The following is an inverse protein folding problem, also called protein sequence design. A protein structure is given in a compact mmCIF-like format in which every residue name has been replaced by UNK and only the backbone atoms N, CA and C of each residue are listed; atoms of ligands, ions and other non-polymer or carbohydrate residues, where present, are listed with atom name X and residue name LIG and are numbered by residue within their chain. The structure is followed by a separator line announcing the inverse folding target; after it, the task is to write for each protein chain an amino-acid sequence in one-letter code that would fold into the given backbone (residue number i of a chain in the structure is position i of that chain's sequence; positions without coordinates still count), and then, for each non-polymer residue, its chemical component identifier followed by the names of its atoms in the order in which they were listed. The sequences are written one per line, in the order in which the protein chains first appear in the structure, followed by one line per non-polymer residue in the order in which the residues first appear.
data_IF_736360765728
#
_entry.id   IF_736360765728
#
_cell.length_a   1.000
_cell.length_b   1.000
_cell.length_c   1.000
_cell.angle_alpha   90.00
_cell.angle_beta   90.00
_cell.angle_gamma   90.00
#
_symmetry.space_group_name_H-M   'P 1'
#
loop_
_entity.id
_entity.type
_entity.pdbx_description
1 polymer ?
#
# COMPACT_ATOMS: atom_id res chain seq x y z
N UNK A 1 12.53 -14.30 -19.33
CA UNK A 1 12.81 -16.20 -18.56
C UNK A 1 11.98 -16.14 -17.82
N UNK A 2 10.68 -16.98 -17.70
CA UNK A 2 9.25 -17.48 -17.40
C UNK A 2 9.39 -17.88 -15.60
N UNK A 3 8.68 -17.24 -15.03
CA UNK A 3 8.62 -17.98 -13.59
C UNK A 3 7.88 -19.40 -13.97
N UNK A 4 8.29 -21.05 -13.49
CA UNK A 4 8.19 -21.59 -13.72
C UNK A 4 6.28 -22.16 -12.85
N UNK A 5 6.01 -23.14 -13.17
CA UNK A 5 4.54 -23.72 -12.78
C UNK A 5 5.03 -23.90 -11.74
N UNK A 6 5.65 -24.26 -11.13
CA UNK A 6 5.97 -24.92 -9.51
C UNK A 6 6.15 -23.34 -8.47
N UNK A 7 6.14 -22.07 -9.35
CA UNK A 7 6.26 -21.39 -8.56
C UNK A 7 4.38 -20.74 -7.74
N UNK A 8 3.52 -21.30 -8.13
CA UNK A 8 1.97 -21.64 -7.89
C UNK A 8 1.99 -22.51 -6.85
N UNK A 9 2.80 -22.90 -6.22
CA UNK A 9 2.46 -24.01 -5.20
C UNK A 9 3.42 -23.56 -3.77
N UNK A 10 4.42 -22.66 -3.72
CA UNK A 10 5.03 -22.14 -3.08
C UNK A 10 4.29 -20.62 -2.28
N UNK A 11 4.17 -19.82 -3.31
CA UNK A 11 3.37 -18.65 -2.50
C UNK A 11 2.44 -18.65 -2.63
N UNK A 12 2.01 -19.43 -3.14
CA UNK A 12 0.14 -19.94 -2.65
C UNK A 12 0.14 -20.75 -1.50
N UNK A 13 0.84 -21.42 -0.68
CA UNK A 13 0.41 -22.20 -0.01
C UNK A 13 1.09 -21.44 1.67
N UNK A 14 2.63 -20.46 1.38
CA UNK A 14 2.64 -19.97 2.51
C UNK A 14 2.06 -18.31 2.64
N UNK A 15 1.42 -18.21 1.84
CA UNK A 15 0.27 -16.43 1.83
C UNK A 15 -0.97 -17.12 2.77
N UNK A 16 -1.10 -18.22 2.84
CA UNK A 16 -2.05 -18.57 3.79
C UNK A 16 -1.97 -18.64 5.47
N UNK A 17 -0.59 -18.90 5.39
CA UNK A 17 0.04 -19.09 7.19
C UNK A 17 0.45 -18.14 7.62
N UNK A 18 1.02 -16.82 6.28
CA UNK A 18 1.09 -15.20 6.83
C UNK A 18 -0.08 -14.60 7.09
N UNK A 19 -1.40 -14.87 6.62
CA UNK A 19 -2.42 -14.53 6.89
C UNK A 19 -3.10 -14.53 7.90
N UNK A 20 -2.77 -15.48 8.39
CA UNK A 20 -3.64 -16.57 10.05
C UNK A 20 -2.57 -15.57 10.88
N UNK A 21 -1.51 -15.87 10.78
CA UNK A 21 -0.78 -14.84 12.09
C UNK A 21 -0.91 -14.18 12.69
N UNK A 22 -1.55 -13.11 11.53
CA UNK A 22 -1.87 -11.64 11.62
C UNK A 22 -2.92 -10.99 12.64
N UNK A 23 -2.27 -10.83 13.88
CA UNK A 23 -2.43 -10.57 15.44
C UNK A 23 -3.38 -9.54 15.27
N UNK A 24 -4.37 -9.13 16.42
CA UNK A 24 -4.47 -8.21 17.21
C UNK A 24 -3.69 -7.10 17.60
N UNK A 25 -3.18 -6.28 17.52
CA UNK A 25 -2.33 -4.75 18.09
C UNK A 25 -3.31 -3.76 18.36
N UNK A 26 -2.86 -3.19 19.04
CA UNK A 26 -3.78 -1.77 19.36
C UNK A 26 -3.93 -0.63 18.19
N UNK A 27 -5.23 -0.83 18.15
CA UNK A 27 -5.55 -0.32 16.54
C UNK A 27 -7.16 -0.07 16.77
N UNK A 28 -7.30 1.50 15.76
CA UNK A 28 -8.53 2.20 15.79
C UNK A 28 -8.99 1.84 14.21
N UNK A 29 -10.09 1.70 13.87
CA UNK A 29 -10.60 2.11 12.75
C UNK A 29 -10.84 3.57 12.57
N UNK A 30 -10.40 4.10 11.39
CA UNK A 30 -10.27 5.96 11.14
C UNK A 30 -11.66 6.15 11.02
N UNK A 31 -12.16 7.20 11.96
CA UNK A 31 -13.38 7.55 12.79
C UNK A 31 -13.77 8.92 12.28
N UNK A 32 -12.87 9.53 12.00
CA UNK A 32 -12.93 10.87 11.47
C UNK A 32 -13.97 11.48 10.33
N UNK A 33 -14.76 10.31 9.69
CA UNK A 33 -15.57 10.21 8.78
C UNK A 33 -16.46 9.52 8.91
N UNK A 34 -17.66 9.05 8.83
CA UNK A 34 -18.63 7.90 9.24
C UNK A 34 -18.86 7.12 8.07
N UNK A 35 -17.95 7.31 7.37
CA UNK A 35 -17.32 6.29 6.24
C UNK A 35 -16.92 5.68 5.92
N UNK A 36 -15.95 5.55 6.55
CA UNK A 36 -14.60 4.81 7.34
C UNK A 36 -14.80 3.83 8.58
N UNK A 37 -15.62 4.75 8.91
CA UNK A 37 -16.29 3.83 10.78
C UNK A 37 -17.21 3.25 10.66
N UNK A 38 -17.80 3.03 9.48
CA UNK A 38 -18.51 1.54 9.45
C UNK A 38 -18.27 0.18 8.89
N UNK A 39 -16.75 0.35 8.24
CA UNK A 39 -15.89 -1.16 8.53
C UNK A 39 -15.73 -1.67 9.72
N UNK A 40 -15.95 -2.59 9.53
CA UNK A 40 -15.79 -4.04 10.73
C UNK A 40 -14.15 -4.12 11.09
N UNK A 41 -13.70 -3.79 12.46
CA UNK A 41 -12.11 -3.70 12.46
C UNK A 41 -11.57 -5.42 12.02
N UNK A 42 -12.68 -6.30 12.16
CA UNK A 42 -12.54 -7.82 11.93
C UNK A 42 -12.00 -8.05 10.41
N UNK A 43 -12.36 -6.96 9.88
CA UNK A 43 -12.29 -7.78 8.11
C UNK A 43 -10.63 -7.42 7.24
N UNK A 44 -10.38 -8.65 6.97
CA UNK A 44 -9.00 -8.64 6.46
C UNK A 44 -9.23 -9.39 5.05
N UNK A 45 -7.65 -8.76 4.79
CA UNK A 45 -7.95 -9.80 2.75
C UNK A 45 -6.39 -9.31 1.89
N UNK A 46 -5.89 -10.35 1.73
CA UNK A 46 -4.65 -10.16 1.16
C UNK A 46 -4.79 -10.64 -0.47
N UNK A 47 -4.91 -9.40 -1.43
CA UNK A 47 -4.48 -10.36 -3.01
C UNK A 47 -3.31 -9.92 -3.53
N UNK A 48 -3.04 -11.06 -4.62
CA UNK A 48 -2.03 -11.27 -5.17
C UNK A 48 -1.77 -11.20 -6.21
N UNK A 49 -1.12 -10.97 -7.30
CA UNK A 49 -1.52 -10.58 -8.70
C UNK A 49 0.21 -10.80 -8.94
N UNK A 50 0.75 -12.13 -9.71
CA UNK A 50 2.16 -11.64 -10.59
C UNK A 50 1.99 -11.13 -11.45
N UNK A 51 3.53 -10.51 -12.14
CA UNK A 51 3.42 -10.25 -13.46
C UNK A 51 3.32 -11.14 -14.93
N UNK A 52 3.08 -12.56 -14.69
CA UNK A 52 2.32 -13.64 -15.32
C UNK A 52 1.21 -13.66 -15.03
N UNK A 53 0.24 -12.59 -14.59
CA UNK A 53 -0.92 -13.28 -14.20
C UNK A 53 -1.76 -13.92 -13.48
N UNK A 54 -0.65 -14.90 -12.64
CA UNK A 54 -1.00 -15.18 -11.44
C UNK A 54 -1.98 -14.76 -10.24
N UNK A 55 -2.73 -15.26 -9.65
CA UNK A 55 -3.47 -14.91 -8.79
C UNK A 55 -4.08 -15.53 -7.57
N UNK A 56 -3.96 -15.01 -6.53
CA UNK A 56 -4.29 -15.41 -5.39
C UNK A 56 -4.97 -14.76 -4.52
N UNK A 57 -6.05 -14.89 -3.46
CA UNK A 57 -6.60 -13.99 -2.75
C UNK A 57 -7.27 -14.91 -1.47
N UNK A 58 -6.90 -14.16 -0.55
CA UNK A 58 -7.10 -14.62 0.89
C UNK A 58 -8.34 -13.71 2.13
N UNK A 59 -8.91 -14.00 2.73
CA UNK A 59 -9.96 -13.14 3.37
C UNK A 59 -11.02 -12.58 2.69
N UNK A 60 -11.34 -11.38 3.30
CA UNK A 60 -12.39 -10.27 2.16
C UNK A 60 -12.03 -9.73 1.70
N UNK A 61 -11.86 -10.19 0.46
CA UNK A 61 -10.76 -9.90 -0.64
C UNK A 61 -12.15 -8.66 -1.83
N UNK A 62 -13.52 -8.90 -2.18
CA UNK A 62 -14.26 -8.68 -2.82
C UNK A 62 -14.56 -8.09 -2.53
N UNK A 63 -14.76 -7.09 -0.82
CA UNK A 63 -15.30 -5.98 -0.25
C UNK A 63 -15.00 -4.48 -0.70
N UNK A 64 -15.50 -3.99 -1.26
CA UNK A 64 -15.21 -2.37 -1.87
C UNK A 64 -14.15 -1.35 -0.78
N UNK A 65 -13.50 -0.89 -0.94
CA UNK A 65 -12.86 0.15 0.03
C UNK A 65 -12.37 1.23 -1.04
N UNK A 66 -12.44 2.46 -0.35
CA UNK A 66 -11.74 3.38 -1.20
C UNK A 66 -10.37 3.50 -0.95
N UNK A 67 -9.86 3.94 -1.87
CA UNK A 67 -8.08 3.61 -2.23
C UNK A 67 -7.61 4.68 -1.12
N UNK A 68 -8.07 6.00 -0.88
CA UNK A 68 -7.59 6.74 0.01
C UNK A 68 -6.15 7.26 -0.82
N UNK A 69 -5.44 7.76 0.63
CA UNK A 69 -3.56 7.77 0.24
C UNK A 69 -2.85 6.74 -0.91
N UNK A 70 -3.65 5.36 -1.23
CA UNK A 70 -2.91 4.60 -2.31
C UNK A 70 -3.48 5.52 -3.55
N UNK A 71 -3.81 5.96 -3.41
CA UNK A 71 -3.92 7.00 -5.70
C UNK A 71 -2.89 7.53 -5.68
N UNK A 72 -2.22 8.00 -4.84
CA UNK A 72 -1.47 9.23 -4.93
C UNK A 72 -0.30 8.64 -5.67
N UNK A 73 0.62 7.42 -5.62
CA UNK A 73 1.78 6.98 -6.75
C UNK A 73 0.84 6.94 -8.16
N UNK A 74 -0.74 6.53 -8.29
CA UNK A 74 -1.06 6.15 -9.46
C UNK A 74 -1.01 7.45 -10.20
N UNK A 75 -1.89 8.54 -9.66
CA UNK A 75 -1.70 10.03 -10.48
C UNK A 75 -0.25 10.06 -10.39
N UNK A 76 0.28 10.09 -9.69
CA UNK A 76 1.72 10.34 -9.99
C UNK A 76 2.82 9.97 -11.40
N UNK A 77 2.47 8.42 -11.45
CA UNK A 77 2.71 7.83 -12.64
C UNK A 77 2.02 8.56 -13.90
N UNK A 78 0.37 8.69 -13.51
CA UNK A 78 0.19 9.10 -14.86
C UNK A 78 0.64 10.95 -15.51
N UNK A 79 0.51 11.38 -14.32
CA UNK A 79 1.53 12.21 -14.62
C UNK A 79 2.78 12.82 -15.23
N UNK A 80 3.30 11.75 -15.04
CA UNK A 80 5.00 11.30 -15.34
C UNK A 80 4.66 11.02 -16.68
N UNK A 81 3.91 10.30 -17.40
CA UNK A 81 3.39 9.65 -18.25
C UNK A 81 3.07 10.66 -19.25
N UNK A 82 2.28 11.34 -18.86
CA UNK A 82 1.60 12.19 -20.26
C UNK A 82 2.93 13.51 -20.24
N UNK A 83 3.85 13.87 -19.26
CA UNK A 83 4.25 15.11 -18.85
C UNK A 83 5.78 14.94 -19.32
N UNK A 84 6.42 13.79 -18.93
CA UNK A 84 7.82 13.44 -18.55
C UNK A 84 8.02 14.02 -17.23
N UNK A 85 9.25 13.42 -16.49
CA UNK A 85 9.93 13.94 -15.35
C UNK A 85 10.27 15.34 -14.85
N UNK A 86 10.75 15.37 -15.64
CA UNK A 86 11.12 17.08 -15.65
C UNK A 86 10.55 18.13 -15.64
N UNK A 87 9.26 17.91 -16.36
CA UNK A 87 8.37 18.80 -15.92
C UNK A 87 7.45 18.60 -14.73
N UNK A 88 7.21 17.32 -14.20
CA UNK A 88 6.05 17.39 -13.39
C UNK A 88 7.07 17.93 -11.77
N UNK A 89 8.28 17.14 -11.79
CA UNK A 89 9.37 17.89 -11.00
C UNK A 89 10.08 18.94 -10.90
N UNK A 90 9.66 20.31 -11.82
CA UNK A 90 9.38 21.78 -12.17
C UNK A 90 8.07 21.97 -10.27
N UNK A 91 7.26 21.14 -10.19
CA UNK A 91 6.22 21.64 -8.74
C UNK A 91 6.64 20.36 -7.75
N UNK A 92 6.87 19.37 -7.49
CA UNK A 92 6.93 18.19 -6.87
C UNK A 92 8.16 18.18 -6.63
N UNK A 93 8.45 17.79 -5.11
CA UNK A 93 10.18 17.58 -4.69
C UNK A 93 10.49 16.14 -5.32
N UNK A 94 11.30 15.30 -5.28
CA UNK A 94 11.88 13.70 -4.86
C UNK A 94 12.26 13.35 -3.50
N UNK A 95 12.44 14.07 -2.72
CA UNK A 95 12.95 13.92 -1.37
C UNK A 95 12.02 14.03 -0.44
N UNK A 96 12.01 12.69 0.78
CA UNK A 96 10.87 12.71 1.83
C UNK A 96 11.46 13.96 2.24
N UNK A 97 10.12 14.74 3.04
CA UNK A 97 10.55 15.68 4.31
C UNK A 97 11.40 15.45 5.20
N UNK A 98 11.30 14.05 6.03
CA UNK A 98 11.87 14.39 7.08
C UNK A 98 10.95 14.77 8.55
N UNK A 99 10.16 15.28 8.13
CA UNK A 99 9.26 15.92 9.19
C UNK A 99 7.83 15.30 9.27
N UNK A 100 7.80 15.19 10.76
CA UNK A 100 6.26 14.35 11.29
C UNK A 100 5.24 15.11 9.79
N UNK A 101 4.42 14.05 9.79
CA UNK A 101 3.23 14.32 8.68
C UNK A 101 2.34 15.55 9.09
N UNK A 102 2.30 16.01 10.28
CA UNK A 102 1.30 17.17 10.89
C UNK A 102 2.17 18.21 11.14
N UNK A 103 3.19 18.68 10.24
CA UNK A 103 3.68 20.16 10.53
C UNK A 103 3.66 20.50 9.31
N UNK A 104 3.29 21.37 8.87
CA UNK A 104 2.85 22.31 7.63
C UNK A 104 4.29 23.46 7.22
N UNK A 105 5.24 23.17 6.48
CA UNK A 105 6.63 23.20 5.69
C UNK A 105 6.24 22.80 4.48
N UNK A 106 6.64 23.68 3.99
CA UNK A 106 7.40 23.26 2.26
C UNK A 106 8.59 22.97 2.88
N UNK A 107 9.50 22.33 2.03
CA UNK A 107 11.04 22.32 1.73
C UNK A 107 11.44 23.81 1.29
N UNK A 108 12.88 23.90 1.57
CA UNK A 108 13.04 25.58 0.73
C UNK A 108 13.09 25.92 -0.17
N UNK A 109 12.94 24.72 -1.49
CA UNK A 109 12.39 24.93 -2.88
C UNK A 109 10.88 25.23 -2.96
N UNK A 110 10.25 25.39 -2.03
CA UNK A 110 8.77 25.71 -2.41
C UNK A 110 7.89 24.31 -2.95
N UNK A 111 8.22 23.31 -2.79
CA UNK A 111 7.83 22.36 -3.80
C UNK A 111 6.18 22.17 -3.44
N UNK A 112 4.98 21.77 -4.44
CA UNK A 112 3.99 21.18 -4.23
C UNK A 112 3.97 19.77 -3.55
N UNK A 113 3.11 20.02 -2.33
CA UNK A 113 2.75 18.50 -2.00
C UNK A 113 2.37 17.81 -3.42
N UNK A 114 2.80 16.63 -2.87
CA UNK A 114 1.88 15.24 -3.82
C UNK A 114 0.48 15.66 -4.23
N UNK A 115 -0.38 15.59 -2.88
CA UNK A 115 -1.52 16.55 -2.55
C UNK A 115 -1.78 16.91 -3.38
N UNK A 116 -1.90 17.90 -4.16
CA UNK A 116 -1.93 18.62 -5.43
C UNK A 116 -1.85 18.35 -7.27
N UNK A 117 -1.12 17.13 -7.01
CA UNK A 117 -0.54 17.10 -8.20
C UNK A 117 -1.66 16.84 -9.12
N UNK A 118 -2.52 16.64 -9.19
CA UNK A 118 -3.65 16.71 -10.05
C UNK A 118 -4.39 18.17 -10.56
N UNK A 119 -3.39 19.23 -10.32
CA UNK A 119 -3.34 20.17 -11.42
C UNK A 119 -2.66 19.81 -12.85
N UNK A 120 -1.24 19.33 -12.36
CA UNK A 120 -0.97 18.34 -13.64
C UNK A 120 -1.77 17.66 -14.50
N UNK A 121 -2.66 17.10 -14.02
CA UNK A 121 -3.19 15.73 -14.84
C UNK A 121 -3.85 16.64 -15.80
N UNK A 122 -4.05 16.63 -17.21
CA UNK A 122 -5.09 16.80 -18.20
C UNK A 122 -5.31 18.26 -18.06
N UNK A 123 -3.95 19.04 -18.35
CA UNK A 123 -4.19 20.49 -17.93
C UNK A 123 -5.31 21.10 -19.29
N UNK A 124 -6.06 22.32 -18.60
CA UNK A 124 -7.27 22.64 -19.96
C UNK A 124 -8.70 22.36 -19.76
N UNK A 125 -8.60 20.76 -19.38
CA UNK A 125 -9.91 19.89 -19.00
C UNK A 125 -10.25 20.44 -17.94
N UNK A 126 -12.00 20.46 -18.21
CA UNK A 126 -12.84 20.32 -16.52
C UNK A 126 -12.58 19.15 -15.44
N UNK A 127 -13.00 19.35 -14.57
CA UNK A 127 -12.98 18.44 -13.07
C UNK A 127 -13.62 16.89 -13.58
N UNK A 128 -14.42 17.15 -14.64
CA UNK A 128 -15.22 15.54 -15.10
C UNK A 128 -14.45 15.29 -15.70
N UNK A 129 -13.91 15.74 -16.90
CA UNK A 129 -13.26 14.69 -17.91
C UNK A 129 -11.72 14.61 -17.32
N UNK A 130 -11.23 15.35 -16.31
CA UNK A 130 -9.90 14.69 -15.88
C UNK A 130 -10.29 13.44 -14.91
N UNK A 131 -11.19 13.44 -14.00
CA UNK A 131 -11.62 12.31 -13.40
C UNK A 131 -12.04 11.12 -14.20
N UNK A 132 -12.84 11.04 -15.25
CA UNK A 132 -12.34 10.22 -16.26
C UNK A 132 -11.40 9.58 -16.63
N UNK A 133 -10.66 10.33 -17.28
CA UNK A 133 -9.54 10.27 -17.61
C UNK A 133 -8.79 9.77 -16.44
N UNK A 134 -8.37 9.72 -15.26
CA UNK A 134 -7.74 8.95 -13.85
C UNK A 134 -8.50 7.89 -14.24
N UNK A 135 -9.90 7.90 -14.21
CA UNK A 135 -10.74 6.67 -13.67
C UNK A 135 -9.95 5.47 -14.97
N UNK A 136 -10.10 5.86 -16.09
CA UNK A 136 -9.72 5.01 -17.46
C UNK A 136 -8.19 4.68 -17.57
N UNK A 137 -7.56 5.20 -16.86
CA UNK A 137 -6.02 4.63 -16.29
C UNK A 137 -6.32 3.98 -15.44
N UNK A 138 -6.66 4.10 -14.40
CA UNK A 138 -6.84 2.99 -13.34
C UNK A 138 -7.68 1.98 -13.60
N UNK A 139 -8.59 1.90 -14.89
CA UNK A 139 -9.43 0.49 -15.20
C UNK A 139 -8.44 -0.08 -16.08
N UNK A 140 -7.70 -0.11 -16.60
CA UNK A 140 -6.63 0.01 -17.41
C UNK A 140 -5.28 -0.92 -16.76
N UNK A 141 -4.94 -0.38 -15.95
CA UNK A 141 -3.83 -0.58 -15.03
C UNK A 141 -4.80 -1.97 -13.54
N UNK A 142 -5.76 -2.10 -13.73
CA UNK A 142 -6.56 -3.18 -13.21
C UNK A 142 -7.08 -4.34 -14.11
N UNK A 143 -6.82 -4.02 -15.45
CA UNK A 143 -7.02 -5.23 -16.50
C UNK A 143 -8.75 -5.02 -16.58
N UNK A 144 -9.80 -4.05 -16.25
CA UNK A 144 -10.74 -3.91 -16.29
C UNK A 144 -11.35 -4.45 -15.23
N UNK A 145 -11.13 -4.82 -14.24
CA UNK A 145 -11.47 -5.03 -12.95
C UNK A 145 -12.29 -3.98 -12.05
N UNK A 146 -12.77 -4.12 -10.94
CA UNK A 146 -13.88 -3.57 -10.43
C UNK A 146 -13.01 -2.06 -9.85
N UNK A 147 -13.24 -1.01 -10.53
CA UNK A 147 -12.75 0.42 -9.82
C UNK A 147 -13.99 1.14 -10.22
N UNK A 148 -14.74 1.67 -9.20
CA UNK A 148 -15.47 2.50 -8.54
C UNK A 148 -15.53 4.05 -7.83
N UNK A 149 -16.72 4.21 -7.44
CA UNK A 149 -16.31 5.88 -6.65
C UNK A 149 -17.57 5.88 -5.75
N UNK A 150 -17.31 6.01 -4.55
CA UNK A 150 -17.98 6.75 -3.21
C UNK A 150 -17.85 8.21 -3.23
N UNK A 151 -19.16 8.44 -3.61
CA UNK A 151 -19.85 10.07 -3.54
C UNK A 151 -19.87 10.36 -2.15
N UNK A 152 -20.06 9.36 -1.07
CA UNK A 152 -20.52 9.37 0.15
C UNK A 152 -19.64 10.03 0.72
N UNK A 153 -17.96 9.22 0.45
CA UNK A 153 -16.79 9.46 0.92
C UNK A 153 -16.57 10.70 0.40
N UNK A 154 -16.96 11.26 -0.32
CA UNK A 154 -16.15 12.45 -1.55
C UNK A 154 -16.66 13.67 -0.54
N UNK A 155 -18.11 13.85 -0.12
CA UNK A 155 -18.81 14.45 0.18
C UNK A 155 -17.96 14.52 1.40
N UNK A 156 -17.92 13.65 2.64
CA UNK A 156 -17.85 14.07 3.70
C UNK A 156 -16.19 14.69 4.12
N UNK A 157 -15.18 13.88 3.05
CA UNK A 157 -13.75 14.07 2.66
C UNK A 157 -13.44 15.56 2.38
N UNK A 158 -14.71 16.10 1.86
CA UNK A 158 -14.43 17.79 1.59
C UNK A 158 -15.04 18.40 2.35
N UNK A 159 -16.00 17.99 3.39
CA UNK A 159 -16.33 18.40 4.45
C UNK A 159 -15.66 19.12 5.63
N UNK A 160 -14.74 17.60 6.04
CA UNK A 160 -14.06 17.58 6.90
C UNK A 160 -12.82 17.66 6.46
N UNK A 161 -12.36 18.57 5.37
CA UNK A 161 -10.96 18.63 4.14
C UNK A 161 -10.18 19.93 4.78
N UNK A 162 -10.78 20.42 5.82
CA UNK A 162 -9.83 21.82 6.14
C UNK A 162 -8.23 22.09 5.93
N UNK A 163 -8.21 21.34 6.97
CA UNK A 163 -6.36 20.98 6.39
C UNK A 163 -5.59 21.00 5.11
N UNK A 164 -6.76 20.20 4.10
CA UNK A 164 -6.02 20.49 2.71
C UNK A 164 -6.41 22.02 2.09
N UNK A 165 -7.53 22.96 2.46
CA UNK A 165 -7.66 23.92 2.12
C UNK A 165 -6.36 24.82 2.83
N UNK A 166 -6.56 25.29 3.79
CA UNK A 166 -5.18 25.74 4.45
C UNK A 166 -3.60 25.95 3.39
N UNK A 167 -3.26 24.42 3.15
CA UNK A 167 -2.50 23.83 2.33
C UNK A 167 -2.67 24.68 0.81
N UNK A 168 -3.80 24.08 0.34
CA UNK A 168 -4.16 24.77 -1.01
C UNK A 168 -4.15 26.18 -1.07
N UNK A 169 -4.77 27.14 0.16
CA UNK A 169 -4.55 28.54 -0.04
C UNK A 169 -2.88 29.08 0.59
N UNK A 170 -2.11 28.68 1.51
CA UNK A 170 -0.58 28.61 1.49
C UNK A 170 0.64 28.12 0.06
N UNK A 171 0.30 27.13 -1.02
CA UNK A 171 0.66 26.73 -1.86
C UNK A 171 -0.02 28.06 -3.27
N UNK A 172 -0.99 28.76 -3.07
CA UNK A 172 -1.95 29.88 -3.91
C UNK A 172 -1.19 30.99 -3.89
N UNK A 173 -0.91 31.23 -2.74
CA UNK A 173 0.17 32.37 -2.05
C UNK A 173 1.10 32.52 -3.23
N UNK A 174 2.02 31.15 -2.28
CA UNK A 174 3.28 31.00 -3.22
C UNK A 174 3.91 30.69 -4.57
N UNK A 175 2.14 30.77 -5.40
CA UNK A 175 2.73 30.84 -6.44
C UNK A 175 2.49 29.33 -7.17
N UNK A 176 3.20 28.18 -6.38
CA UNK A 176 3.01 26.57 -6.77
C UNK A 176 2.43 25.86 -7.63
N UNK A 177 1.36 26.60 -7.78
CA UNK A 177 0.36 25.51 -8.84
C UNK A 177 0.79 26.59 -10.58
N UNK A 178 0.72 25.54 -11.93
CA UNK A 178 0.29 25.91 -13.15
C UNK A 178 -0.12 27.60 -13.71
N UNK A 179 0.30 28.06 -14.53
CA UNK A 179 -0.94 29.35 -14.34
C UNK A 179 -2.13 28.97 -14.89
N UNK A 180 -2.59 30.41 -14.18
CA UNK A 180 -4.40 29.27 -14.75
C UNK A 180 -5.01 28.76 -13.80
N UNK A 181 -4.66 27.82 -12.84
CA UNK A 181 -5.14 26.68 -12.20
C UNK A 181 -5.68 27.17 -11.20
N UNK A 182 -7.10 26.95 -10.98
CA UNK A 182 -7.89 27.12 -9.83
C UNK A 182 -7.86 26.11 -8.61
N UNK A 183 -7.51 26.99 -7.28
CA UNK A 183 -6.85 25.88 -6.04
C UNK A 183 -8.16 25.31 -6.21
N UNK A 184 -9.59 25.24 -5.77
CA UNK A 184 -10.42 24.76 -5.09
C UNK A 184 -10.83 23.89 -6.23
N UNK A 185 -11.10 24.13 -7.65
CA UNK A 185 -11.05 22.97 -8.27
C UNK A 185 -10.09 21.92 -8.30
N UNK A 186 -8.81 22.26 -7.88
CA UNK A 186 -8.09 20.80 -7.57
C UNK A 186 -8.40 20.26 -6.65
N UNK A 187 -8.54 21.33 -5.67
CA UNK A 187 -8.85 20.37 -4.19
C UNK A 187 -10.04 19.39 -4.49
N UNK A 188 -11.07 19.72 -5.00
CA UNK A 188 -12.47 18.98 -5.35
C UNK A 188 -11.83 17.89 -6.42
N UNK A 189 -11.16 18.05 -7.33
CA UNK A 189 -10.43 16.51 -7.87
C UNK A 189 -9.63 15.67 -7.07
N UNK A 190 -9.15 16.24 -6.26
CA UNK A 190 -7.87 15.67 -5.21
C UNK A 190 -8.98 14.98 -4.34
N UNK A 191 -9.95 15.18 -3.93
CA UNK A 191 -11.20 14.28 -3.05
C UNK A 191 -12.31 13.43 -3.47
N UNK A 192 -12.02 13.75 -5.35
CA UNK A 192 -12.81 12.94 -5.76
C UNK A 192 -12.07 11.79 -6.48
N UNK A 193 -10.58 11.71 -6.17
CA UNK A 193 -9.77 10.95 -6.70
C UNK A 193 -9.58 10.28 -5.43
N UNK A 194 -9.36 10.25 -4.21
CA UNK A 194 -8.86 9.99 -2.80
C UNK A 194 -10.86 9.24 -2.81
N UNK A 195 -11.52 9.43 -2.98
CA UNK A 195 -12.98 8.46 -3.20
C UNK A 195 -13.06 7.63 -3.92
N UNK A 196 -11.99 6.81 -5.24
CA UNK A 196 -12.17 6.17 -5.95
C UNK A 196 -12.10 5.06 -5.09
N UNK A 197 -13.18 3.94 -5.42
CA UNK A 197 -13.24 2.52 -5.06
C UNK A 197 -12.96 1.38 -5.63
N UNK A 198 -12.07 0.62 -5.02
CA UNK A 198 -11.47 -0.95 -5.04
C UNK A 198 -11.58 -1.93 -4.29
N UNK A 199 -11.25 -3.27 -4.75
CA UNK A 199 -11.40 -4.38 -4.18
C UNK A 199 -9.78 -4.94 -4.02
N UNK A 200 -9.57 -5.63 -2.44
CA UNK A 200 -8.30 -6.10 -3.04
C UNK A 200 -7.76 -6.77 -4.15
N UNK A 201 -8.71 -8.01 -4.81
CA UNK A 201 -8.20 -8.02 -6.17
C UNK A 201 -7.73 -7.58 -7.20
N UNK A 202 -8.77 -6.30 -7.66
CA UNK A 202 -8.46 -5.08 -8.55
C UNK A 202 -7.69 -4.34 -8.16
N UNK A 203 -6.77 -4.20 -6.92
CA UNK A 203 -6.04 -3.36 -6.35
C UNK A 203 -4.23 -3.92 -6.53
N UNK A 204 -4.76 -5.53 -6.37
CA UNK A 204 -3.26 -6.08 -6.56
C UNK A 204 -3.01 -6.32 -8.12
N UNK A 205 -4.32 -6.38 -9.23
CA UNK A 205 -3.65 -6.30 -10.73
C UNK A 205 -3.40 -4.75 -10.83
N UNK A 206 -3.34 -3.51 -10.02
CA UNK A 206 -2.96 -2.15 -9.92
C UNK A 206 -1.24 -2.40 -9.81
N UNK A 207 -1.32 -3.02 -8.54
CA UNK A 207 0.39 -2.74 -8.13
C UNK A 207 1.13 -3.82 -9.12
N UNK A 208 0.82 -5.19 -9.51
CA UNK A 208 1.24 -5.60 -10.84
C UNK A 208 1.59 -5.14 -11.81
N UNK A 209 0.58 -4.55 -12.14
CA UNK A 209 1.05 -3.70 -13.80
C UNK A 209 2.48 -2.69 -13.30
N UNK A 210 2.64 -2.29 -11.77
CA UNK A 210 3.71 -1.33 -11.50
C UNK A 210 5.05 -2.24 -11.58
N UNK A 211 4.52 -3.78 -10.81
CA UNK A 211 5.91 -4.42 -10.75
C UNK A 211 6.08 -4.82 -12.60
N UNK A 212 5.43 -4.88 -13.31
CA UNK A 212 5.45 -5.12 -14.37
C UNK A 212 5.91 -4.07 -15.72
N UNK A 213 6.49 -3.42 -14.60
CA UNK A 213 7.22 -2.25 -15.82
C UNK A 213 6.36 -1.05 -16.61
N UNK A 214 4.56 -0.90 -15.93
CA UNK A 214 4.01 -0.42 -16.98
C UNK A 214 2.88 -1.22 -18.00
N UNK A 215 3.09 -2.44 -18.21
CA UNK A 215 2.33 -3.32 -18.41
C UNK A 215 0.88 -4.63 -17.74
N UNK A 216 -0.07 -4.35 -18.15
CA UNK A 216 -0.94 -4.34 -17.17
C UNK A 216 -0.87 -6.38 -17.69
N UNK A 217 -0.59 -6.78 -15.81
CA UNK A 217 -0.43 -8.51 -16.36
C UNK A 217 -1.09 -9.44 -16.90
N UNK A 218 -2.46 -8.91 -16.88
CA UNK A 218 -3.75 -10.13 -17.47
C UNK A 218 -4.21 -9.26 -18.46
N UNK A 219 -3.93 -8.25 -19.13
CA UNK A 219 -4.20 -7.99 -20.56
C UNK A 219 -2.51 -7.96 -21.61
N UNK A 220 -2.09 -7.17 -21.31
CA UNK A 220 -0.55 -7.04 -21.43
C UNK A 220 -0.55 -5.73 -22.45
N UNK A 221 -1.17 -4.88 -22.27
CA UNK A 221 -1.37 -3.76 -22.80
C UNK A 221 -0.54 -2.41 -21.96
N UNK A 222 -0.04 -2.21 -22.74
CA UNK A 222 1.30 -0.60 -22.06
C UNK A 222 0.61 0.17 -21.56
N UNK A 223 -0.24 0.34 -20.17
CA UNK A 223 -0.77 1.34 -19.48
C UNK A 223 0.24 2.83 -19.06
N UNK A 224 1.58 1.94 -18.98
CA UNK A 224 2.38 3.55 -18.24
C UNK A 224 3.28 3.39 -19.41
N UNK A 225 4.96 4.91 -19.18
CA UNK A 225 5.91 4.36 -19.50
C UNK A 225 6.77 3.59 -18.55
N UNK A 226 7.91 3.13 -19.20
CA UNK A 226 8.34 2.73 -18.00
C UNK A 226 8.98 3.48 -16.59
N UNK A 227 9.41 4.65 -17.19
CA UNK A 227 10.30 5.80 -16.76
C UNK A 227 8.97 6.23 -15.30
N UNK A 228 8.11 6.00 -15.89
CA UNK A 228 6.93 6.52 -14.74
C UNK A 228 6.80 5.86 -13.65
N UNK A 229 6.67 4.38 -14.08
CA UNK A 229 7.04 3.32 -12.94
C UNK A 229 8.18 3.39 -12.11
N UNK A 230 9.30 3.83 -12.80
CA UNK A 230 10.53 3.78 -11.86
C UNK A 230 10.51 4.65 -10.84
N UNK A 231 10.27 6.12 -11.53
CA UNK A 231 10.38 7.12 -10.41
C UNK A 231 9.07 6.91 -9.12
N UNK A 232 8.23 6.11 -9.60
CA UNK A 232 6.68 6.17 -8.84
C UNK A 232 7.11 5.29 -7.72
N UNK A 233 7.66 3.81 -7.92
CA UNK A 233 8.38 2.79 -6.87
C UNK A 233 9.59 3.69 -6.33
N UNK A 234 10.30 4.22 -6.67
CA UNK A 234 11.35 5.44 -5.81
C UNK A 234 11.12 5.94 -5.04
N UNK A 235 9.89 6.72 -4.86
CA UNK A 235 9.35 7.19 -4.49
C UNK A 235 8.21 6.50 -3.46
N UNK A 236 7.96 5.29 -3.98
CA UNK A 236 7.06 4.67 -3.04
C UNK A 236 8.11 3.48 -1.57
N UNK A 237 9.51 4.08 -2.07
CA UNK A 237 10.49 2.91 -0.93
C UNK A 237 10.76 4.44 -0.29
N UNK A 238 10.38 5.42 -0.67
CA UNK A 238 11.15 6.41 0.23
C UNK A 238 10.27 7.56 1.22
N UNK A 239 8.80 7.25 0.54
CA UNK A 239 7.51 8.50 0.77
C UNK A 239 6.14 7.70 0.80
N UNK A 240 6.50 6.38 0.82
CA UNK A 240 5.71 5.46 0.98
C UNK A 240 4.18 5.22 2.07
N UNK A 241 4.99 5.42 3.48
CA UNK A 241 3.93 4.40 4.69
C UNK A 241 4.04 5.94 5.57
N UNK A 242 4.07 7.05 5.57
CA UNK A 242 3.52 8.22 6.55
C UNK A 242 4.62 8.64 7.09
N UNK A 243 4.70 8.43 8.21
CA UNK A 243 6.42 9.10 9.71
C UNK A 243 7.03 7.55 9.62
N UNK A 244 6.56 6.36 8.91
CA UNK A 244 7.13 5.01 8.61
C UNK A 244 7.48 4.68 7.88
N UNK A 245 7.74 5.81 6.94
CA UNK A 245 8.32 5.43 5.46
C UNK A 245 9.99 4.56 6.03
N UNK A 246 10.74 5.76 5.87
CA UNK A 246 11.92 5.24 6.43
C UNK A 246 12.33 3.77 7.08
N UNK A 247 11.62 3.25 8.30
CA UNK A 247 11.68 2.38 8.99
C UNK A 247 11.25 1.30 8.09
N UNK A 248 9.91 0.96 7.22
CA UNK A 248 9.37 0.28 6.24
C UNK A 248 10.55 0.17 5.16
N UNK A 249 11.74 0.86 4.63
CA UNK A 249 12.65 0.74 3.80
C UNK A 249 13.70 0.43 4.02
N UNK A 250 14.16 0.37 5.23
CA UNK A 250 14.88 -0.30 6.04
C UNK A 250 14.51 -1.31 6.70
N UNK A 251 13.44 -2.12 7.04
CA UNK A 251 12.98 -3.30 7.47
C UNK A 251 12.48 -4.60 6.43
N UNK A 252 11.51 -3.53 5.65
CA UNK A 252 10.93 -4.25 5.08
C UNK A 252 11.06 -3.90 3.24
N UNK A 253 12.17 -3.34 3.11
CA UNK A 253 12.77 -2.83 1.31
C UNK A 253 11.91 -2.82 0.41
N UNK A 254 10.24 -2.74 0.41
CA UNK A 254 9.79 -2.80 -0.79
C UNK A 254 8.98 -1.32 -0.85
N UNK A 255 8.81 -1.05 -2.28
CA UNK A 255 7.90 -0.27 -2.70
C UNK A 255 6.73 -0.31 -2.10
N UNK A 256 6.14 0.64 -1.10
CA UNK A 256 4.55 0.18 -0.88
C UNK A 256 3.66 1.35 -0.83
N UNK A 257 2.43 1.93 -0.15
CA UNK A 257 1.97 2.99 0.04
C UNK A 257 0.59 2.78 0.25
N UNK A 258 0.03 3.36 1.66
CA UNK A 258 -0.63 2.82 2.82
C UNK A 258 -2.07 4.00 2.54
N UNK A 259 -2.89 3.85 2.73
CA UNK A 259 -4.54 4.38 2.69
C UNK A 259 -4.94 4.91 3.62
N UNK A 260 -5.77 5.65 4.53
CA UNK A 260 -6.51 5.85 5.79
C UNK A 260 -7.77 4.64 5.76
N UNK A 261 -8.37 4.27 4.67
CA UNK A 261 -9.08 3.19 4.46
C UNK A 261 -8.23 1.58 4.85
N UNK A 262 -7.03 1.70 5.87
CA UNK A 262 -6.68 0.57 6.06
C UNK A 262 -6.18 -0.71 4.79
N UNK A 263 -6.28 0.44 3.31
CA UNK A 263 -5.12 0.00 2.58
C UNK A 263 -4.00 -0.01 2.48
N UNK A 264 -2.77 -1.32 2.24
CA UNK A 264 -1.36 -1.11 1.56
C UNK A 264 -1.31 -1.71 -0.02
N UNK A 265 -1.04 -0.69 -0.60
CA UNK A 265 -0.16 -1.43 -1.81
C UNK A 265 1.26 -1.52 -1.84
N UNK A 266 1.13 -2.59 -2.09
CA UNK A 266 2.62 -3.44 -2.41
C UNK A 266 3.27 -3.56 -3.73
N UNK A 267 4.51 -3.67 -3.79
CA UNK A 267 5.35 -3.64 -5.07
C UNK A 267 6.02 -4.32 -4.84
N UNK A 268 6.41 -5.86 -5.74
CA UNK A 268 7.68 -6.70 -5.68
C UNK A 268 8.08 -6.55 -7.29
N UNK A 269 8.95 -5.42 -7.47
CA UNK A 269 9.34 -5.28 -8.50
C UNK A 269 9.49 -6.59 -9.42
N UNK A 270 9.47 -6.62 -10.70
CA UNK A 270 9.45 -8.03 -11.54
C UNK A 270 9.27 -9.14 -10.79
N UNK A 271 8.30 -8.90 -10.13
CA UNK A 271 7.54 -10.46 -9.43
C UNK A 271 6.28 -10.39 -9.39
N UNK A 272 5.49 -9.56 -8.89
CA UNK A 272 4.38 -9.45 -8.37
C UNK A 272 3.75 -7.77 -7.37
N UNK A 273 2.42 -7.50 -7.66
CA UNK A 273 1.89 -6.31 -6.40
C UNK A 273 0.97 -7.28 -5.62
N UNK A 274 0.71 -6.67 -4.67
CA UNK A 274 -0.34 -7.23 -3.40
C UNK A 274 -0.72 -6.08 -3.00
N UNK A 275 -1.76 -6.38 -2.72
CA UNK A 275 -2.55 -5.46 -2.08
C UNK A 275 -3.18 -6.13 -0.54
N UNK A 276 -3.11 -5.25 0.54
CA UNK A 276 -3.56 -5.88 1.68
C UNK A 276 -4.41 -5.00 2.42
N UNK A 277 -5.74 -5.10 2.75
CA UNK A 277 -6.55 -4.52 3.60
C UNK A 277 -7.04 -5.26 4.83
N UNK A 278 -6.77 -4.41 5.96
CA UNK A 278 -7.38 -4.33 7.45
C UNK A 278 -7.98 -2.91 7.53
N UNK A 279 -9.20 -1.97 8.23
CA UNK A 279 -9.39 -0.83 8.27
C UNK A 279 -9.35 -0.52 9.44
N UNK A 280 -8.17 -1.53 10.43
CA UNK A 280 -7.74 -0.73 11.59
C UNK A 280 -6.34 -0.35 11.46
N UNK A 281 -6.40 1.13 11.77
CA UNK A 281 -4.59 1.65 12.06
C UNK A 281 -3.77 1.75 13.00
N UNK A 282 -2.87 2.09 12.80
CA UNK A 282 -1.87 2.18 13.84
C UNK A 282 -1.97 3.70 14.13
N UNK A 283 -0.92 4.03 15.23
CA UNK A 283 -0.71 5.54 15.37
C UNK A 283 -0.18 6.39 14.63
N UNK A 284 0.55 6.08 13.58
CA UNK A 284 1.08 6.40 12.48
C UNK A 284 0.30 6.63 10.93
N UNK A 285 -1.48 5.72 11.51
CA UNK A 285 -2.09 5.61 9.80
C UNK A 285 -2.40 4.80 8.97
N UNK A 286 -1.06 3.96 9.07
CA UNK A 286 -0.82 2.35 8.62
C UNK A 286 -1.75 1.62 9.13
N UNK A 287 -1.92 0.61 8.30
CA UNK A 287 -2.84 -1.30 8.79
C UNK A 287 -1.84 -1.87 9.28
N UNK A 288 -2.25 -1.75 10.62
CA UNK A 288 -1.46 -2.88 11.46
C UNK A 288 -0.90 -4.33 11.18
N UNK A 289 -2.50 -4.81 10.46
CA UNK A 289 -2.33 -6.41 9.56
C UNK A 289 -1.61 -6.14 8.38
N UNK A 290 -1.88 -5.12 7.57
CA UNK A 290 -0.97 -4.83 6.33
C UNK A 290 0.65 -4.81 6.38
N UNK A 291 1.04 -4.25 7.80
CA UNK A 291 2.52 -4.17 7.85
C UNK A 291 3.19 -5.18 8.64
N UNK A 292 2.40 -6.03 9.35
CA UNK A 292 2.79 -7.28 9.91
C UNK A 292 3.13 -8.31 8.92
N UNK A 293 1.78 -8.26 7.94
CA UNK A 293 1.88 -9.30 6.70
C UNK A 293 3.08 -8.55 6.08
N UNK A 294 3.63 -7.47 5.48
CA UNK A 294 4.46 -7.30 5.19
C UNK A 294 6.21 -7.77 5.47
N UNK A 295 6.10 -7.45 6.93
CA UNK A 295 7.35 -8.05 7.87
C UNK A 295 7.44 -9.46 7.70
N UNK A 296 6.41 -9.91 7.72
CA UNK A 296 6.87 -11.17 8.10
C UNK A 296 6.78 -11.98 6.79
N UNK A 297 6.68 -11.40 5.36
CA UNK A 297 6.55 -12.03 4.11
C UNK A 297 8.01 -11.81 3.42
N UNK A 298 8.92 -10.67 3.96
CA UNK A 298 10.29 -10.50 3.85
C UNK A 298 10.92 -11.11 4.95
N UNK A 299 10.83 -11.78 5.92
CA UNK A 299 11.45 -12.78 6.51
C UNK A 299 11.62 -14.46 6.38
N UNK A 300 10.48 -14.39 5.35
CA UNK A 300 10.23 -15.39 4.90
C UNK A 300 11.09 -15.88 3.49
N UNK A 301 10.37 -14.83 2.80
CA UNK A 301 11.47 -14.71 1.57
C UNK A 301 12.25 -13.69 0.84
N UNK A 302 12.86 -13.86 0.10
CA UNK A 302 14.40 -13.40 -0.19
C UNK A 302 13.84 -11.92 -1.21
N UNK A 303 12.51 -11.21 -0.82
CA UNK A 303 11.94 -10.12 -1.38
C UNK A 303 12.16 -8.82 -1.35
N UNK A 304 13.06 -8.50 -0.09
CA UNK A 304 13.90 -7.15 0.46
C UNK A 304 14.60 -7.09 -0.59
N UNK A 305 14.40 -5.49 -1.24
CA UNK A 305 15.27 -4.97 -2.48
C UNK A 305 16.89 -5.02 -2.34
N UNK A 306 17.23 -5.48 -1.14
CA UNK A 306 18.44 -5.25 -1.14
C UNK A 306 19.32 -6.47 -0.77
N UNK A 307 17.81 -7.48 -0.68
CA UNK A 307 18.92 -9.34 -0.42
C UNK A 307 19.27 -9.75 -1.48
N UNK A 308 20.09 -10.38 -1.05
CA UNK A 308 21.26 -11.45 -2.01
C UNK A 308 19.99 -12.55 -2.53
N UNK A 309 20.56 -12.45 -4.06
CA UNK A 309 19.63 -13.61 -5.06
C UNK A 309 20.51 -15.03 -4.77
N UNK A 310 21.64 -15.26 -4.44
CA UNK A 310 22.72 -16.11 -4.38
C UNK A 310 23.32 -16.54 -3.27
N UNK A 311 22.60 -15.86 -2.28
CA UNK A 311 23.54 -16.02 -0.38
C UNK A 311 22.51 -15.45 -0.22
N UNK A 312 21.43 -16.22 0.16
CA UNK A 312 20.58 -15.78 1.36
C UNK A 312 20.49 -17.03 2.39
N UNK A 313 20.33 -16.51 3.80
CA UNK A 313 20.55 -17.83 4.49
C UNK A 313 18.78 -18.19 5.21
N UNK A 314 18.63 -19.20 4.94
CA UNK A 314 17.00 -19.79 5.60
C UNK A 314 16.10 -18.99 5.01
N UNK A 315 15.80 -18.34 3.95
CA UNK A 315 14.77 -17.43 3.12
C UNK A 315 14.34 -18.50 2.03
N UNK A 316 13.03 -18.07 1.36
CA UNK A 316 12.31 -18.97 0.23
C UNK A 316 12.78 -17.82 -0.69
N UNK A 317 13.06 -18.23 -2.22
CA UNK A 317 13.30 -17.64 -3.51
C UNK A 317 12.43 -18.27 -4.34
N UNK A 318 11.09 -18.45 -4.61
CA UNK A 318 10.26 -18.73 -5.37
C UNK A 318 10.19 -18.43 -6.72
N UNK A 319 10.68 -17.69 -7.20
CA UNK A 319 11.77 -17.23 -8.81
C UNK A 319 12.50 -18.77 -9.11
N UNK A 320 13.11 -19.67 -8.27
CA UNK A 320 13.51 -21.11 -8.55
C UNK A 320 12.41 -22.04 -8.42
N UNK A 321 12.91 -23.36 -8.70
CA UNK A 321 12.38 -24.57 -9.11
C UNK A 321 12.94 -25.07 -7.53
N UNK A 322 11.66 -25.93 -6.78
CA UNK A 322 11.54 -26.17 -5.75
C UNK A 322 13.16 -27.27 -5.62
N UNK A 323 13.12 -28.10 -6.22
CA UNK A 323 14.54 -28.50 -6.81
C UNK A 323 15.99 -28.29 -6.53
N UNK A 324 16.09 -27.08 -7.21
CA UNK A 324 17.43 -26.13 -7.08
C UNK A 324 17.71 -25.15 -6.25
N UNK A 325 17.14 -25.13 -5.65
CA UNK A 325 17.34 -24.61 -3.91
C UNK A 325 18.67 -25.24 -3.85
N UNK A 326 20.10 -24.56 -3.69
CA UNK A 326 21.26 -25.18 -3.39
C UNK A 326 21.70 -25.52 -1.72
N UNK A 327 20.48 -25.89 -1.02
CA UNK A 327 20.40 -26.85 0.20
C UNK A 327 19.84 -27.65 0.23
N UNK A 328 20.20 -29.46 0.41
CA UNK A 328 19.81 -30.14 0.65
C UNK A 328 19.40 -30.26 2.26
N UNK A 329 17.67 -29.54 2.23
CA UNK A 329 17.13 -30.18 3.48
C UNK A 329 16.54 -31.39 3.03
N UNK A 330 16.94 -32.73 3.75
CA UNK A 330 15.81 -34.13 3.54
C UNK A 330 14.50 -33.64 3.52
N UNK A 331 13.26 -34.12 3.55
CA UNK A 331 11.53 -34.04 3.53
C UNK A 331 11.48 -33.05 4.82
N UNK A 332 11.16 -32.02 4.85
CA UNK A 332 10.86 -30.75 6.15
C UNK A 332 9.62 -31.06 5.97
N UNK A 333 8.69 -32.00 7.14
CA UNK A 333 7.18 -32.21 7.04
C UNK A 333 6.15 -30.92 7.79
N UNK A 334 5.78 -30.41 6.66
CA UNK A 334 4.50 -29.53 6.38
C UNK A 334 4.08 -29.34 7.71
N UNK A 335 4.00 -30.62 8.57
CA UNK A 335 4.14 -30.01 9.98
C UNK A 335 4.67 -30.03 11.12
N UNK A 336 5.84 -29.79 10.54
CA UNK A 336 7.09 -29.47 11.40
C UNK A 336 6.80 -27.53 11.38
N UNK A 337 6.70 -27.23 10.26
CA UNK A 337 6.31 -25.50 10.10
C UNK A 337 5.11 -24.89 10.48
N UNK A 338 3.61 -25.90 10.97
CA UNK A 338 3.27 -25.74 11.24
C UNK A 338 2.83 -25.85 13.06
N UNK A 339 3.72 -26.65 13.66
CA UNK A 339 3.98 -26.67 14.55
C UNK A 339 4.86 -25.52 15.36
N UNK A 340 5.88 -24.70 14.25
CA UNK A 340 6.33 -23.70 14.46
C UNK A 340 5.48 -22.68 14.94
N UNK A 341 5.23 -22.49 13.97
CA UNK A 341 3.89 -21.60 13.98
C UNK A 341 2.60 -21.20 15.11
N UNK A 342 2.28 -23.18 14.90
CA UNK A 342 1.40 -23.09 16.51
C UNK A 342 2.62 -22.76 17.77
N UNK A 343 3.58 -22.62 18.05
CA UNK A 343 4.05 -22.57 19.25
C UNK A 343 4.42 -21.03 18.91
N UNK A 344 4.32 -20.64 17.76
CA UNK A 344 3.93 -19.04 18.19
C UNK A 344 3.07 -18.55 18.74
N UNK A 345 1.65 -19.30 18.83
CA UNK A 345 0.22 -19.45 18.87
C UNK A 345 0.27 -19.38 20.51
N UNK A 346 0.97 -20.22 21.46
CA UNK A 346 1.13 -20.62 22.77
C UNK A 346 1.80 -19.35 23.45
N UNK A 347 2.41 -18.17 22.91
CA UNK A 347 3.41 -17.55 23.73
C UNK A 347 2.88 -15.77 24.20
N UNK A 348 0.90 -16.15 23.76
CA UNK A 348 0.41 -14.81 23.90
C UNK A 348 -1.08 -15.50 24.56
N UNK A 349 -1.22 -15.20 25.27
CA UNK A 349 -2.47 -15.39 26.33
C UNK A 349 -3.33 -13.59 26.45
N UNK A 350 -4.50 -14.26 26.17
CA UNK A 350 -5.87 -13.02 25.99
C UNK A 350 -5.62 -12.16 27.39
N UNK A 351 -5.28 -10.98 27.88
CA UNK A 351 -5.31 -10.45 28.83
C UNK A 351 -7.02 -9.75 29.20
N UNK A 352 -7.80 -10.40 30.11
CA UNK A 352 -8.98 -9.71 30.40
C UNK A 352 -9.03 -7.97 31.08
N UNK A 353 -10.35 -7.81 29.97
CA UNK A 353 -10.15 -5.73 30.42
C UNK A 353 -9.98 -5.01 31.60
N UNK A 354 -9.90 -6.46 32.54
CA UNK A 354 -10.42 -5.97 34.55
C UNK A 354 -8.80 -5.27 35.03
N UNK A 355 -7.73 -6.25 34.12
CA UNK A 355 -6.39 -5.95 34.98
C UNK A 355 -5.26 -4.58 34.59
N UNK A 356 -6.24 -3.62 33.56
CA UNK A 356 -6.11 -2.71 33.53
C UNK A 356 -6.08 -1.41 34.51
N UNK A 357 -5.95 -1.16 35.62
CA UNK A 357 -5.73 0.22 36.70
C UNK A 357 -5.18 1.25 35.52
N UNK A 358 -6.05 2.46 35.31
CA UNK A 358 -6.27 3.68 34.67
C UNK A 358 -6.77 3.50 32.86
N UNK A 359 -7.65 4.14 32.46
CA UNK A 359 -8.77 4.44 31.90
C UNK A 359 -10.04 3.45 31.13
N UNK A 360 -10.91 3.50 31.27
CA UNK A 360 -11.82 2.73 30.48
C UNK A 360 -11.83 3.19 28.76
N UNK A 361 -10.99 2.44 28.46
CA UNK A 361 -11.51 2.19 26.80
C UNK A 361 -11.22 0.66 26.80
N UNK A 362 -12.09 0.48 26.00
CA UNK A 362 -12.43 -1.03 25.75
C UNK A 362 -11.28 -1.31 24.61
N UNK A 363 -9.93 -1.24 25.21
CA UNK A 363 -8.49 -2.18 24.41
C UNK A 363 -8.55 -3.85 25.44
N UNK A 364 -8.39 -4.33 24.56
CA UNK A 364 -7.43 -5.64 24.71
C UNK A 364 -6.55 -5.43 24.26
N UNK A 365 -6.30 -5.78 25.64
CA UNK A 365 -4.33 -6.20 25.63
C UNK A 365 -4.18 -7.41 25.63
N UNK A 366 -2.88 -7.51 24.75
CA UNK A 366 -1.74 -8.95 24.93
C UNK A 366 -0.77 -8.95 25.72
N UNK A 367 -0.29 -9.52 26.90
CA UNK A 367 1.07 -9.61 27.58
C UNK A 367 1.49 -10.85 27.21
N UNK A 368 3.09 -10.42 26.82
CA UNK A 368 4.20 -11.62 26.11
C UNK A 368 4.62 -11.97 27.55
N UNK A 369 4.14 -13.24 27.32
CA UNK A 369 4.63 -14.15 29.18
C UNK A 369 6.23 -14.05 28.50
N UNK A 370 7.49 -13.62 29.46
CA UNK A 370 8.84 -13.86 29.64
C UNK A 370 9.11 -15.47 29.70
N UNK A 371 9.55 -15.74 28.43
CA UNK A 371 10.63 -16.70 27.85
C UNK A 371 11.74 -16.52 29.11
N UNK A 372 10.97 -17.17 30.35
CA UNK A 372 11.95 -17.86 31.32
C UNK A 372 13.31 -18.33 30.37
N UNK A 373 14.86 -18.06 31.24
CA UNK A 373 16.27 -18.46 30.78
C UNK A 373 15.59 -19.95 31.46
N UNK A 374 15.49 -20.82 30.85
CA UNK A 374 15.61 -22.63 31.15
C UNK A 374 16.61 -23.04 31.07
N UNK A 375 17.32 -23.13 31.71
CA UNK A 375 18.79 -24.61 31.53
C UNK A 375 18.17 -25.57 31.53
#
# INVERSE_FOLDING_TARGET
NFLPWDTKLILFNLTQPLFLITFFFCSQVADYIPQLAKFSPDLWAVSLCTVDGQRHTVGDTKVPFCLQSCVKPLKYAIAVHDHGTEYVHQFIGKEPSGLRFNKLFLNEDEYLCLLFLSCVLKQGAGNAEKFDYVLNFLKKMAGNEYVGFSNATFQSERESGDRNFAIGYYLKEKKCFPTGTDMTAVLDLYFQLCSIEVTCESASVMAATLANGGFCPITGERVLSPEAVRDTLSLMHSCGMYDFSGQFAFHVGLPAKSGVAGGILLVVPNVMGIMCWSPSLDKLGNSVRGIQFCTDLVSLFNFHNYDNLRHFTKKHDPRREGGDQRYTFGPLDYESLQKELALKDTVWTKVSPTECNEDSSTTVVYRMENVGDGN
#
